data_IF_520078301417
#
_entry.id   IF_520078301417
#
_cell.length_a   1.000
_cell.length_b   1.000
_cell.length_c   1.000
_cell.angle_alpha   90.00
_cell.angle_beta   90.00
_cell.angle_gamma   90.00
#
_symmetry.space_group_name_H-M   'P 1'
#
loop_
_entity.id
_entity.type
_entity.pdbx_description
1 polymer ?
#
# COMPACT_ATOMS: atom_id res chain seq x y z
N UNK A 1 11.57 -1.22 -5.11
CA UNK A 1 10.49 -1.81 -3.96
C UNK A 1 9.00 -2.12 -4.76
N UNK A 2 8.81 -3.47 -4.09
CA UNK A 2 7.00 -3.84 -4.43
C UNK A 2 6.42 -3.34 -3.62
N UNK A 3 5.27 -2.55 -4.10
CA UNK A 3 4.20 -2.08 -2.94
C UNK A 3 2.99 -2.29 -3.28
N UNK A 4 2.05 -2.60 -2.45
CA UNK A 4 0.95 -3.10 -3.03
C UNK A 4 -0.57 -2.45 -2.14
N UNK A 5 -1.11 -2.26 -2.70
CA UNK A 5 -2.64 -0.98 -2.14
C UNK A 5 -3.42 -1.61 -2.32
N UNK A 6 -4.44 -1.82 -0.82
CA UNK A 6 -5.28 -3.05 -0.95
C UNK A 6 -6.90 -1.94 -0.47
N UNK A 7 -7.86 -2.09 -1.43
CA UNK A 7 -9.10 -1.34 -1.05
C UNK A 7 -10.17 -2.05 -1.40
N UNK A 8 -11.74 -1.40 -1.06
CA UNK A 8 -12.80 -2.05 -1.19
C UNK A 8 -12.77 -1.80 -2.10
N UNK A 9 -13.75 -3.43 -2.97
CA UNK A 9 -14.11 -3.34 -4.50
C UNK A 9 -14.81 -2.57 -4.75
N UNK A 10 -14.58 -1.70 -5.57
CA UNK A 10 -15.33 -0.80 -6.65
C UNK A 10 -14.92 0.73 -6.08
N UNK A 11 -13.75 0.40 -5.51
CA UNK A 11 -12.91 2.10 -4.93
C UNK A 11 -12.16 2.45 -6.25
N UNK A 12 -12.03 3.30 -6.63
CA UNK A 12 -10.48 3.60 -7.24
C UNK A 12 -9.20 4.20 -6.45
N UNK A 13 -8.30 3.64 -6.77
CA UNK A 13 -6.69 4.41 -5.81
C UNK A 13 -6.03 4.70 -7.35
N UNK A 14 -6.27 4.76 -8.60
CA UNK A 14 -6.05 4.95 -9.14
C UNK A 14 -4.62 6.16 -9.31
N UNK A 15 -5.45 7.15 -8.98
CA UNK A 15 -4.71 8.30 -8.80
C UNK A 15 -3.77 8.40 -7.74
N UNK A 16 -4.51 7.93 -6.91
CA UNK A 16 -3.03 7.85 -5.35
C UNK A 16 -2.29 6.92 -6.11
N UNK A 17 -2.15 5.79 -6.78
CA UNK A 17 -1.28 5.31 -7.55
C UNK A 17 -0.21 6.09 -8.51
N UNK A 18 -0.88 6.57 -9.36
CA UNK A 18 -0.73 7.53 -9.60
C UNK A 18 0.31 8.51 -9.30
N UNK A 19 0.01 9.52 -8.49
CA UNK A 19 0.61 10.45 -7.49
C UNK A 19 2.15 9.66 -6.29
N UNK A 20 1.61 8.65 -6.07
CA UNK A 20 3.14 8.18 -5.54
C UNK A 20 4.18 7.48 -6.86
N UNK A 21 3.98 7.08 -7.93
CA UNK A 21 4.78 7.14 -8.83
C UNK A 21 5.49 8.06 -9.47
N UNK A 22 4.51 9.51 -9.70
CA UNK A 22 5.19 10.82 -9.94
C UNK A 22 6.30 10.93 -8.58
N UNK A 23 5.83 10.67 -7.52
CA UNK A 23 6.70 11.31 -6.03
C UNK A 23 7.82 10.33 -5.71
N UNK A 24 7.85 9.25 -6.38
CA UNK A 24 9.29 8.08 -6.49
C UNK A 24 10.07 8.83 -7.82
N UNK A 25 9.16 9.17 -9.11
CA UNK A 25 9.91 9.13 -9.88
C UNK A 25 10.74 10.69 -10.04
N UNK A 26 10.19 11.73 -8.99
CA UNK A 26 10.63 13.06 -8.56
C UNK A 26 11.93 12.46 -7.31
N UNK A 27 12.07 11.56 -6.66
CA UNK A 27 13.13 11.28 -5.98
C UNK A 27 13.95 10.29 -6.18
N UNK A 28 14.26 9.53 -7.52
CA UNK A 28 14.97 9.10 -7.87
C UNK A 28 14.51 7.55 -7.49
N UNK A 29 13.77 7.14 -7.16
CA UNK A 29 13.24 6.09 -6.50
C UNK A 29 12.75 4.99 -7.71
N UNK A 30 13.15 3.63 -7.54
CA UNK A 30 12.23 2.63 -8.28
C UNK A 30 11.36 1.88 -7.40
N UNK A 31 9.96 1.92 -8.63
CA UNK A 31 9.00 1.50 -7.57
C UNK A 31 8.00 0.44 -8.31
N UNK A 32 7.42 -0.26 -7.77
CA UNK A 32 6.71 -1.40 -8.96
C UNK A 32 4.95 -1.19 -7.51
N UNK A 33 4.13 -0.15 -8.14
CA UNK A 33 3.04 0.11 -7.41
C UNK A 33 1.59 -0.25 -8.16
N UNK A 34 0.80 -1.53 -7.62
CA UNK A 34 -0.24 -1.94 -8.55
C UNK A 34 -1.17 -1.89 -7.13
N UNK A 35 -2.70 -1.32 -7.32
CA UNK A 35 -3.51 -1.64 -6.24
C UNK A 35 -4.61 -2.77 -6.66
N UNK A 36 -5.27 -3.73 -5.66
CA UNK A 36 -6.00 -4.47 -5.95
C UNK A 36 -6.87 -4.69 -4.74
N UNK A 37 -8.15 -5.34 -4.92
CA UNK A 37 -9.12 -5.08 -4.05
C UNK A 37 -8.38 -6.10 -2.85
N UNK A 38 -9.22 -5.81 -1.80
CA UNK A 38 -8.77 -6.54 -0.31
C UNK A 38 -9.01 -8.58 -0.85
N UNK A 39 -9.53 -8.82 -1.33
CA UNK A 39 -9.97 -10.32 -1.47
C UNK A 39 -9.04 -10.96 -2.34
N UNK A 40 -7.86 -9.93 -2.72
CA UNK A 40 -6.84 -10.30 -3.96
C UNK A 40 -5.94 -10.41 -3.12
N UNK A 41 -5.69 -9.92 -1.76
CA UNK A 41 -4.26 -9.94 -1.03
C UNK A 41 -3.40 -11.19 -0.78
N UNK A 42 -3.92 -12.61 -0.76
CA UNK A 42 -3.42 -13.92 -0.65
C UNK A 42 -2.84 -14.43 -1.96
N UNK A 43 -3.44 -13.92 -2.91
CA UNK A 43 -2.89 -14.22 -4.28
C UNK A 43 -1.65 -13.64 -4.67
N UNK A 44 -1.54 -12.20 -4.57
CA UNK A 44 -0.73 -11.10 -4.85
C UNK A 44 0.51 -11.17 -3.98
N UNK A 45 0.49 -11.49 -2.82
CA UNK A 45 1.03 -10.82 -1.55
C UNK A 45 2.68 -11.29 -1.58
N UNK A 46 2.53 -12.50 -2.76
CA UNK A 46 4.33 -13.04 -3.03
C UNK A 46 5.10 -12.11 -3.24
N UNK A 47 6.31 -11.94 -3.08
CA UNK A 47 7.14 -11.27 -3.67
C UNK A 47 7.08 -9.75 -3.01
N UNK A 48 6.13 -9.08 -2.25
CA UNK A 48 5.74 -7.69 -1.85
C UNK A 48 6.44 -7.12 -0.65
N UNK A 49 7.08 -5.92 -0.97
CA UNK A 49 8.17 -4.93 0.53
C UNK A 49 7.09 -4.40 1.01
N UNK A 50 6.01 -4.27 0.95
CA UNK A 50 5.13 -3.32 1.33
C UNK A 50 3.43 -3.50 1.20
N UNK A 51 3.09 -3.80 2.18
CA UNK A 51 1.49 -3.47 1.91
C UNK A 51 0.88 -2.41 2.35
N UNK A 52 -0.04 -1.12 1.62
CA UNK A 52 -0.83 -0.50 2.83
C UNK A 52 -2.45 -1.06 2.29
N UNK A 53 -2.71 -1.03 3.09
CA UNK A 53 -4.75 -0.86 3.51
C UNK A 53 -5.19 0.72 3.04
N UNK A 54 -6.27 1.11 2.10
CA UNK A 54 -7.23 1.61 2.27
C UNK A 54 -7.72 1.96 3.70
N UNK A 55 -8.02 3.39 3.91
CA UNK A 55 -9.23 3.65 5.25
C UNK A 55 -10.04 2.70 5.38
N UNK A 56 -10.49 2.78 3.90
CA UNK A 56 -12.25 1.88 3.64
C UNK A 56 -11.94 0.62 4.33
N UNK A 57 -10.78 -0.19 3.97
CA UNK A 57 -10.69 -1.26 4.76
C UNK A 57 -9.61 -2.08 5.79
N UNK A 58 -9.37 -0.76 6.66
CA UNK A 58 -8.93 -0.49 8.26
C UNK A 58 -9.41 -1.59 8.95
N UNK A 59 -10.78 -2.21 9.01
CA UNK A 59 -11.02 -2.74 10.08
C UNK A 59 -10.15 -4.52 9.43
N UNK A 60 -10.09 -4.22 8.36
CA UNK A 60 -9.48 -5.85 8.33
C UNK A 60 -7.88 -5.68 8.29
N UNK A 61 -7.12 -4.57 9.30
CA UNK A 61 -5.60 -5.02 9.35
C UNK A 61 -5.20 -6.56 9.89
N UNK A 62 -6.34 -6.49 10.95
CA UNK A 62 -5.86 -7.91 11.91
C UNK A 62 -5.55 -9.06 10.78
N UNK A 63 -6.98 -9.21 9.76
CA UNK A 63 -6.76 -10.41 8.63
C UNK A 63 -5.79 -10.20 7.88
N UNK A 64 -5.57 -8.64 7.38
CA UNK A 64 -4.05 -8.25 6.34
C UNK A 64 -2.61 -9.07 7.03
N UNK A 65 -2.52 -8.96 8.15
CA UNK A 65 -1.66 -9.44 9.21
C UNK A 65 -1.24 -11.09 8.98
N UNK A 66 -2.55 -11.66 9.14
CA UNK A 66 -2.60 -13.46 9.22
C UNK A 66 -2.27 -13.17 7.99
N UNK A 67 -2.37 -12.99 6.79
CA UNK A 67 -1.81 -13.19 5.36
C UNK A 67 -0.12 -12.23 5.25
N UNK A 68 0.17 -11.74 5.40
CA UNK A 68 1.31 -10.41 5.72
C UNK A 68 2.35 -11.15 6.50
N UNK A 69 2.19 -11.40 7.52
CA UNK A 69 2.97 -11.82 8.66
C UNK A 69 4.00 -12.86 8.12
N UNK A 70 3.34 -14.16 7.73
CA UNK A 70 4.40 -15.52 7.69
C UNK A 70 4.94 -15.26 6.16
N UNK A 71 4.65 -14.16 5.07
CA UNK A 71 5.71 -13.83 4.15
C UNK A 71 6.56 -13.01 4.40
N UNK A 72 6.62 -12.24 5.46
CA UNK A 72 7.53 -10.84 6.36
C UNK A 72 7.09 -9.96 5.07
N UNK A 73 5.95 -9.07 5.28
CA UNK A 73 5.74 -8.56 4.23
C UNK A 73 4.77 -7.60 5.74
N UNK A 74 5.11 -6.14 5.88
CA UNK A 74 4.81 -5.17 6.40
C UNK A 74 3.86 -4.82 5.90
N UNK A 75 2.35 -4.65 6.65
CA UNK A 75 0.95 -4.19 5.66
C UNK A 75 0.65 -3.00 7.36
N UNK A 76 -0.15 -1.89 7.02
CA UNK A 76 -0.53 -0.86 7.69
C UNK A 76 -1.42 -0.33 7.04
N UNK A 77 -2.10 0.62 7.45
CA UNK A 77 -3.61 1.04 6.80
C UNK A 77 -3.00 2.63 6.60
N UNK A 78 -3.19 3.32 5.70
CA UNK A 78 -3.18 4.47 4.82
C UNK A 78 -3.29 5.42 6.06
N UNK A 79 -2.73 6.68 6.67
CA UNK A 79 -3.58 7.48 6.90
C UNK A 79 -4.74 8.21 6.29
N UNK A 80 -5.55 8.74 6.70
CA UNK A 80 -7.03 9.03 6.07
C UNK A 80 -6.87 10.04 5.63
N UNK A 81 -6.08 11.17 6.20
CA UNK A 81 -5.99 12.44 5.67
C UNK A 81 -5.06 11.84 4.25
N UNK A 82 -3.99 11.89 4.51
CA UNK A 82 -3.30 10.94 3.26
C UNK A 82 -3.83 10.71 1.89
N UNK A 83 -4.99 9.61 2.17
CA UNK A 83 -5.38 9.13 1.47
C UNK A 83 -6.49 9.86 0.85
N UNK A 84 -7.26 11.21 1.25
CA UNK A 84 -8.54 12.04 1.05
C UNK A 84 -7.57 12.48 0.14
N UNK A 85 -6.66 13.29 0.41
CA UNK A 85 -5.87 14.04 -0.56
C UNK A 85 -5.07 13.85 -1.58
N UNK A 86 -4.78 12.40 -1.76
CA UNK A 86 -4.27 11.37 -2.76
C UNK A 86 -2.75 12.11 -2.52
N UNK A 87 -2.16 12.36 -1.47
CA UNK A 87 -0.98 13.33 -1.22
C UNK A 87 0.33 11.51 -1.20
N UNK A 88 0.65 11.24 -2.48
CA UNK A 88 1.44 10.41 -3.16
C UNK A 88 3.08 10.12 -2.33
N UNK A 89 3.13 11.50 -2.01
CA UNK A 89 4.69 11.76 -1.46
C UNK A 89 4.39 11.30 0.25
N UNK A 90 3.02 11.58 0.93
CA UNK A 90 3.36 11.29 1.97
C UNK A 90 2.79 9.73 2.08
N UNK A 91 2.17 9.28 1.45
CA UNK A 91 1.79 7.63 1.35
C UNK A 91 3.06 7.11 0.65
N UNK A 92 4.21 7.25 -0.01
CA UNK A 92 5.32 7.02 -0.40
C UNK A 92 6.38 6.70 0.44
N UNK A 93 6.02 7.86 1.71
CA UNK A 93 7.36 8.08 2.38
C UNK A 93 6.70 7.52 3.67
N UNK A 94 5.53 6.82 4.02
CA UNK A 94 4.68 6.07 4.69
C UNK A 94 5.30 4.73 4.96
N UNK A 95 5.22 4.25 3.26
CA UNK A 95 5.40 2.87 2.73
C UNK A 95 7.12 2.50 3.05
N UNK A 96 8.36 3.13 2.69
CA UNK A 96 9.41 3.49 2.52
C UNK A 96 9.75 3.41 4.58
N UNK A 97 8.97 4.13 5.24
CA UNK A 97 8.73 3.82 6.88
C UNK A 97 8.60 2.30 7.41
N UNK A 98 7.58 1.69 6.68
CA UNK A 98 7.26 0.49 6.90
C UNK A 98 8.25 -0.78 6.71
N UNK A 99 8.79 -0.36 5.10
CA UNK A 99 9.50 -1.30 4.98
C UNK A 99 10.90 -1.48 5.43
N UNK A 100 11.11 0.02 6.21
CA UNK A 100 12.44 -0.07 6.92
C UNK A 100 12.66 -0.86 8.39
N UNK A 101 10.93 -0.61 8.74
CA UNK A 101 11.11 -0.74 10.05
C UNK A 101 10.75 -2.79 9.86
N UNK A 102 10.40 -2.86 9.22
CA UNK A 102 10.35 -4.89 9.13
C UNK A 102 11.35 -5.31 9.65
#
# INVERSE_FOLDING_TARGET
MVIRLFCAAGVSTSLLVKKMEEAAKEKGKDVDIVAYPFTEMERVIEGVDVALLGPQVGYQLARAKEICDPKGVPVDVIPMQDYGMCNGMNVLKFAYKLAKNK
#
